data_IF_602486341344
#
_entry.id   IF_602486341344
#
_cell.length_a   1.000
_cell.length_b   1.000
_cell.length_c   1.000
_cell.angle_alpha   90.00
_cell.angle_beta   90.00
_cell.angle_gamma   90.00
#
_symmetry.space_group_name_H-M   'P 1'
#
loop_
_entity.id
_entity.type
_entity.pdbx_description
1 polymer ?
#
# COMPACT_ATOMS: atom_id res chain seq x y z
N UNK A 1 -1.51 22.07 -25.58
CA UNK A 1 -0.02 22.15 -24.61
C UNK A 1 0.85 20.93 -24.68
N UNK A 2 1.95 21.30 -24.39
CA UNK A 2 3.10 20.09 -24.55
C UNK A 2 3.09 19.25 -23.09
N UNK A 3 3.49 18.15 -22.71
CA UNK A 3 3.18 17.24 -21.23
C UNK A 3 3.48 18.42 -20.33
N UNK A 4 5.32 18.89 -20.81
CA UNK A 4 6.39 19.50 -20.19
C UNK A 4 5.18 20.69 -19.49
N UNK A 5 4.44 21.50 -20.33
CA UNK A 5 3.58 22.33 -19.24
C UNK A 5 2.16 22.45 -18.59
N UNK A 6 2.32 20.86 -19.00
CA UNK A 6 0.92 20.40 -18.19
C UNK A 6 1.28 20.10 -16.61
N UNK A 7 2.98 19.34 -16.97
CA UNK A 7 3.20 18.88 -15.80
C UNK A 7 4.23 20.65 -14.94
N UNK A 8 4.62 21.40 -15.38
CA UNK A 8 4.63 22.74 -14.69
C UNK A 8 3.53 23.11 -13.94
N UNK A 9 2.24 23.43 -14.81
CA UNK A 9 1.26 23.35 -14.37
C UNK A 9 0.64 22.84 -12.98
N UNK A 10 0.88 21.27 -13.13
CA UNK A 10 0.89 20.61 -12.19
C UNK A 10 1.75 20.88 -10.77
N UNK A 11 3.08 21.34 -11.46
CA UNK A 11 3.78 21.25 -9.64
C UNK A 11 3.58 22.70 -9.63
N UNK A 12 3.09 23.61 -10.20
CA UNK A 12 2.88 25.03 -9.47
C UNK A 12 1.55 24.94 -8.42
N UNK A 13 0.00 24.53 -9.34
CA UNK A 13 -0.91 23.96 -8.46
C UNK A 13 -0.42 23.11 -7.31
N UNK A 14 0.32 22.12 -7.24
CA UNK A 14 0.60 21.53 -5.99
C UNK A 14 1.47 21.98 -4.92
N UNK A 15 2.04 23.40 -5.08
CA UNK A 15 2.91 24.38 -4.25
C UNK A 15 3.75 23.82 -4.37
N UNK A 16 4.60 22.44 -5.07
CA UNK A 16 6.14 22.17 -5.41
C UNK A 16 7.14 23.20 -6.01
N UNK A 17 6.35 23.74 -6.59
CA UNK A 17 7.18 25.09 -7.81
C UNK A 17 6.85 24.12 -9.27
N UNK A 18 7.85 24.88 -9.95
CA UNK A 18 7.72 23.97 -11.36
C UNK A 18 8.23 22.72 -11.66
N UNK A 19 7.35 21.62 -12.41
CA UNK A 19 8.23 20.41 -12.00
C UNK A 19 8.61 20.48 -13.73
N UNK A 20 10.00 20.22 -13.43
CA UNK A 20 10.61 19.27 -15.07
C UNK A 20 10.75 18.13 -14.49
N UNK A 21 10.54 17.65 -15.70
CA UNK A 21 10.55 16.22 -15.62
C UNK A 21 11.44 15.78 -17.12
N UNK A 22 12.87 16.29 -16.80
CA UNK A 22 13.99 15.91 -17.93
C UNK A 22 14.16 14.68 -18.72
N UNK A 23 13.49 13.76 -18.70
CA UNK A 23 13.48 12.31 -19.21
C UNK A 23 14.63 11.70 -18.07
N UNK A 24 15.49 12.23 -17.63
CA UNK A 24 16.24 11.93 -16.56
C UNK A 24 15.88 11.21 -15.57
N UNK A 25 15.65 11.48 -14.65
CA UNK A 25 15.04 11.89 -13.04
C UNK A 25 13.63 11.53 -13.23
N UNK A 26 12.72 10.59 -12.86
CA UNK A 26 11.37 10.24 -12.59
C UNK A 26 10.98 11.59 -11.21
N UNK A 27 9.94 12.13 -11.51
CA UNK A 27 9.20 12.49 -10.52
C UNK A 27 8.53 12.41 -9.47
N UNK A 28 8.60 12.30 -8.03
CA UNK A 28 8.02 11.70 -7.34
C UNK A 28 7.20 12.77 -6.17
N UNK A 29 5.61 12.23 -6.24
CA UNK A 29 4.66 13.68 -6.05
C UNK A 29 4.13 12.66 -4.87
N UNK A 30 3.69 13.44 -4.00
CA UNK A 30 2.29 12.78 -2.77
C UNK A 30 1.18 13.66 -3.23
N UNK A 31 -0.01 12.69 -3.36
CA UNK A 31 -1.38 13.41 -3.59
C UNK A 31 -1.94 13.17 -2.50
N UNK A 32 -3.17 14.34 -1.88
CA UNK A 32 -3.41 13.66 -0.57
C UNK A 32 -2.85 13.72 0.68
N UNK A 33 -1.78 14.36 0.69
CA UNK A 33 -0.57 13.49 1.93
C UNK A 33 -0.98 12.16 2.17
N UNK A 34 -1.29 10.89 1.22
CA UNK A 34 -1.30 9.49 1.97
C UNK A 34 -0.42 9.01 0.14
N UNK A 35 -0.91 9.39 -1.01
CA UNK A 35 -0.85 8.82 -2.11
C UNK A 35 0.57 8.92 -2.92
N UNK A 36 1.96 8.64 -2.89
CA UNK A 36 2.97 8.68 -3.46
C UNK A 36 3.18 8.33 -4.63
N UNK A 37 3.22 8.76 -5.56
CA UNK A 37 2.92 8.12 -6.86
C UNK A 37 4.64 9.17 -7.98
N UNK A 38 5.00 7.90 -8.81
CA UNK A 38 6.45 8.22 -9.41
C UNK A 38 5.91 8.54 -10.76
N UNK A 39 6.05 9.55 -11.59
CA UNK A 39 5.62 9.99 -12.85
C UNK A 39 7.42 9.67 -13.73
N UNK A 40 6.79 8.79 -14.95
CA UNK A 40 7.96 9.43 -15.38
C UNK A 40 7.40 9.58 -17.08
N UNK A 41 8.45 10.57 -17.41
CA UNK A 41 7.84 10.77 -18.79
C UNK A 41 9.17 10.27 -20.02
N UNK A 42 8.37 9.69 -20.92
CA UNK A 42 9.38 8.87 -21.93
C UNK A 42 8.89 9.93 -23.14
N UNK A 43 10.25 11.07 -23.49
CA UNK A 43 10.14 11.65 -24.84
C UNK A 43 9.81 10.99 -26.31
N UNK A 44 11.24 10.32 -26.25
CA UNK A 44 11.28 9.37 -27.30
C UNK A 44 9.56 8.61 -27.67
N UNK A 45 8.90 8.13 -26.95
CA UNK A 45 7.80 6.69 -26.73
C UNK A 45 6.99 7.45 -26.52
N UNK A 46 6.43 9.07 -26.43
CA UNK A 46 5.34 10.15 -26.30
C UNK A 46 4.91 9.68 -25.59
N UNK A 47 5.24 9.49 -24.10
CA UNK A 47 4.81 8.42 -23.12
C UNK A 47 4.55 9.05 -21.65
N UNK A 48 3.74 9.06 -21.04
CA UNK A 48 3.56 9.32 -19.21
C UNK A 48 3.35 8.30 -18.70
N UNK A 49 4.10 7.49 -18.08
CA UNK A 49 3.81 6.66 -16.68
C UNK A 49 4.06 7.44 -15.44
N UNK A 50 2.40 7.02 -15.01
CA UNK A 50 2.44 6.84 -13.18
C UNK A 50 2.40 5.28 -13.20
N UNK A 51 3.75 5.59 -11.43
CA UNK A 51 3.71 4.01 -10.66
C UNK A 51 3.65 4.34 -9.18
N UNK A 52 2.77 3.96 -8.60
CA UNK A 52 2.57 3.55 -6.85
C UNK A 52 2.49 2.66 -6.46
N UNK A 53 3.11 2.43 -5.18
CA UNK A 53 3.06 1.55 -4.22
C UNK A 53 1.39 0.72 -4.12
N UNK A 54 1.06 0.02 -3.90
CA UNK A 54 -0.17 -0.46 -3.07
C UNK A 54 -0.01 -1.18 -2.08
N UNK A 55 1.26 -1.94 -1.68
CA UNK A 55 1.86 -1.95 -0.29
C UNK A 55 2.32 -0.68 0.27
N UNK A 56 2.23 -1.64 1.66
CA UNK A 56 3.27 -0.89 3.41
C UNK A 56 4.47 -0.66 2.28
N UNK A 57 5.34 0.49 2.16
CA UNK A 57 6.51 1.01 2.19
C UNK A 57 7.48 -0.24 2.95
N UNK A 58 7.74 -1.34 2.11
CA UNK A 58 9.13 -1.86 2.81
C UNK A 58 8.47 -3.28 3.00
N UNK A 59 7.39 -3.45 3.20
CA UNK A 59 6.61 -5.05 3.24
C UNK A 59 7.11 -6.34 2.63
N UNK A 60 7.52 -5.86 1.38
CA UNK A 60 8.10 -6.28 0.07
C UNK A 60 6.30 -7.80 -0.38
N UNK A 61 6.74 -8.51 -1.08
CA UNK A 61 5.92 -9.44 -1.78
C UNK A 61 6.25 -10.45 -0.87
N UNK A 62 7.11 -10.75 -0.22
CA UNK A 62 7.23 -12.42 0.32
C UNK A 62 6.19 -13.19 0.96
N UNK A 63 4.95 -12.05 1.30
CA UNK A 63 3.58 -12.84 2.28
C UNK A 63 2.50 -13.01 1.50
N UNK A 64 2.64 -12.73 0.08
CA UNK A 64 1.68 -12.76 -1.06
C UNK A 64 1.89 -14.46 -1.43
N UNK A 65 0.36 -15.16 -1.30
CA UNK A 65 0.31 -16.73 -1.73
C UNK A 65 0.15 -16.40 -3.16
N UNK A 66 0.20 -17.49 -3.41
CA UNK A 66 -0.13 -18.07 -5.09
C UNK A 66 -1.35 -17.76 -5.41
N UNK A 67 -2.98 -17.84 -4.57
CA UNK A 67 -4.13 -17.42 -5.06
C UNK A 67 -4.03 -16.16 -4.77
N UNK A 68 -3.70 -15.72 -3.68
CA UNK A 68 -3.59 -13.89 -4.40
C UNK A 68 -3.13 -13.29 -5.35
N UNK A 69 -1.82 -13.91 -5.64
CA UNK A 69 -1.09 -13.51 -7.08
C UNK A 69 -2.57 -13.89 -8.02
N UNK A 70 -2.53 -15.02 -8.05
CA UNK A 70 -3.47 -15.57 -9.34
C UNK A 70 -5.00 -14.65 -9.34
N UNK A 71 -5.62 -14.44 -7.98
CA UNK A 71 -6.54 -13.31 -8.00
C UNK A 71 -6.15 -12.13 -8.73
N UNK A 72 -5.27 -11.35 -7.82
CA UNK A 72 -4.70 -10.18 -8.93
C UNK A 72 -4.90 -9.98 -9.71
N UNK A 73 -3.52 -11.30 -10.36
CA UNK A 73 -3.58 -10.90 -12.49
C UNK A 73 -4.52 -11.02 -12.84
N UNK A 74 -5.59 -12.10 -12.61
CA UNK A 74 -6.91 -12.12 -12.92
C UNK A 74 -7.89 -10.90 -13.07
N UNK A 75 -8.12 -10.46 -12.09
CA UNK A 75 -8.26 -9.06 -11.96
C UNK A 75 -7.94 -7.75 -13.02
N UNK A 76 -6.70 -7.75 -13.20
CA UNK A 76 -5.91 -6.91 -13.75
C UNK A 76 -5.77 -7.17 -15.15
N UNK A 77 -6.23 -8.57 -15.77
CA UNK A 77 -6.20 -8.85 -17.09
C UNK A 77 -6.89 -7.90 -18.09
N UNK A 78 -5.78 -7.63 -18.85
CA UNK A 78 -5.72 -6.31 -19.89
C UNK A 78 -6.68 -5.37 -19.22
N UNK A 79 -5.95 -5.04 -18.16
CA UNK A 79 -6.86 -3.79 -17.33
C UNK A 79 -8.13 -3.79 -17.05
N UNK A 80 -8.67 -4.96 -16.76
CA UNK A 80 -10.07 -4.71 -17.05
C UNK A 80 -10.80 -4.35 -15.70
N UNK A 81 -10.50 -4.50 -14.93
CA UNK A 81 -10.42 -4.37 -13.37
C UNK A 81 -9.72 -2.74 -12.51
N UNK A 82 -9.13 -2.45 -13.66
CA UNK A 82 -7.79 -1.46 -12.97
C UNK A 82 -7.98 -0.22 -13.96
N UNK A 83 -8.98 -0.25 -14.92
CA UNK A 83 -9.03 0.85 -15.50
C UNK A 83 -7.39 0.75 -16.87
N UNK A 84 -7.18 0.36 -16.88
CA UNK A 84 -5.96 0.43 -18.06
C UNK A 84 -4.63 0.13 -17.20
N UNK A 85 -4.88 0.12 -16.11
CA UNK A 85 -3.53 0.23 -15.04
C UNK A 85 -3.25 -1.61 -14.96
N UNK A 86 -1.73 -1.78 -15.11
CA UNK A 86 -0.63 -3.22 -14.87
C UNK A 86 -0.37 -3.04 -13.11
N UNK A 87 0.14 -4.59 -12.83
CA UNK A 87 0.43 -4.44 -11.35
C UNK A 87 2.03 -5.44 -11.64
N UNK A 88 3.07 -4.68 -11.04
CA UNK A 88 4.48 -5.00 -11.30
C UNK A 88 4.85 -5.05 -9.69
N UNK A 89 6.57 -5.61 -9.83
CA UNK A 89 6.63 -5.68 -8.45
C UNK A 89 8.27 -4.91 -9.08
N UNK A 90 8.26 -3.69 -8.30
CA UNK A 90 9.53 -3.02 -7.94
C UNK A 90 10.83 -4.01 -7.93
N UNK A 91 11.85 -3.72 -9.13
CA UNK A 91 13.16 -4.80 -9.04
C UNK A 91 13.80 -4.21 -7.38
N UNK A 92 14.10 -3.16 -7.05
CA UNK A 92 14.99 -2.56 -6.25
C UNK A 92 14.28 -3.01 -4.60
N UNK A 93 12.59 -2.78 -4.24
CA UNK A 93 12.01 -3.17 -3.25
C UNK A 93 11.00 -3.96 -2.88
N UNK A 94 11.17 -5.04 -3.98
CA UNK A 94 10.40 -5.96 -4.16
C UNK A 94 8.68 -5.61 -3.68
N UNK A 95 8.37 -4.59 -3.61
CA UNK A 95 6.88 -3.83 -3.21
C UNK A 95 5.91 -4.22 -4.90
N UNK A 96 4.89 -4.75 -4.21
CA UNK A 96 3.40 -4.49 -5.44
C UNK A 96 3.54 -3.15 -5.93
N UNK A 97 3.67 -2.71 -7.01
CA UNK A 97 3.04 -1.31 -7.81
C UNK A 97 2.05 -1.64 -8.89
N UNK A 98 1.22 -0.48 -8.61
CA UNK A 98 0.13 -0.37 -9.61
C UNK A 98 0.52 0.53 -10.46
N UNK A 99 1.11 0.26 -11.99
CA UNK A 99 1.63 1.51 -12.75
C UNK A 99 0.79 1.41 -13.87
N UNK A 100 0.69 2.86 -14.66
CA UNK A 100 0.24 2.95 -15.90
C UNK A 100 0.25 4.12 -17.24
N UNK A 101 -0.10 3.41 -18.21
CA UNK A 101 0.60 4.19 -19.23
C UNK A 101 -0.50 5.17 -19.68
N UNK A 102 -0.01 6.77 -19.85
CA UNK A 102 -0.75 7.66 -21.21
C UNK A 102 0.11 7.69 -22.16
N UNK A 103 -0.39 7.86 -23.44
CA UNK A 103 0.60 8.88 -24.21
C UNK A 103 0.64 10.06 -23.70
N UNK A 104 1.65 10.77 -24.28
CA UNK A 104 1.78 12.21 -23.55
C UNK A 104 0.62 13.36 -24.26
N UNK A 105 0.20 13.01 -25.15
CA UNK A 105 -0.96 14.10 -26.28
C UNK A 105 -1.79 14.63 -25.15
N UNK A 106 -2.06 15.13 -24.15
CA UNK A 106 -2.88 15.64 -23.40
C UNK A 106 -3.72 16.57 -24.22
N UNK A 107 -4.88 16.75 -24.22
CA UNK A 107 -5.44 18.29 -24.57
C UNK A 107 -5.02 19.44 -23.89
N UNK A 108 -5.65 19.21 -22.73
CA UNK A 108 -5.43 20.45 -21.91
C UNK A 108 -4.67 19.68 -20.33
N UNK A 109 -4.95 20.74 -19.56
CA UNK A 109 -4.32 20.27 -17.71
C UNK A 109 -6.08 19.55 -17.30
N UNK A 110 -7.20 19.81 -17.58
CA UNK A 110 -8.05 18.89 -17.04
C UNK A 110 -8.21 17.64 -17.22
N UNK A 111 -7.29 17.45 -18.79
CA UNK A 111 -7.20 15.97 -19.32
C UNK A 111 -6.25 14.95 -18.39
N UNK A 112 -4.93 15.71 -18.24
CA UNK A 112 -4.24 15.04 -17.38
C UNK A 112 -4.43 14.88 -15.86
N UNK A 113 -5.06 15.84 -14.95
CA UNK A 113 -5.76 15.82 -13.77
C UNK A 113 -6.68 14.91 -13.70
N UNK A 114 -7.82 14.82 -14.50
CA UNK A 114 -8.85 13.62 -14.69
C UNK A 114 -8.09 11.97 -14.95
N UNK A 115 -7.06 12.30 -15.72
CA UNK A 115 -6.24 11.17 -15.64
C UNK A 115 -5.55 10.56 -14.45
N UNK A 116 -5.08 11.42 -14.08
CA UNK A 116 -3.73 11.40 -12.23
C UNK A 116 -5.48 10.56 -11.06
N UNK A 117 -6.26 11.99 -11.25
CA UNK A 117 -7.74 11.49 -10.39
C UNK A 117 -7.71 10.03 -10.40
N UNK A 118 -8.19 9.53 -11.65
CA UNK A 118 -9.15 8.20 -12.02
C UNK A 118 -8.19 6.78 -11.78
N UNK A 119 -6.55 7.40 -11.82
CA UNK A 119 -5.30 6.35 -11.39
C UNK A 119 -5.74 6.48 -9.67
N UNK A 120 -5.71 7.46 -9.33
CA UNK A 120 -5.63 7.34 -7.46
C UNK A 120 -7.13 6.51 -7.26
N UNK A 121 -8.37 6.65 -7.73
CA UNK A 121 -9.12 6.35 -7.32
C UNK A 121 -8.97 4.57 -7.39
N UNK A 122 -8.07 4.07 -8.33
CA UNK A 122 -7.86 2.85 -8.44
C UNK A 122 -6.95 2.25 -7.28
N UNK A 123 -5.65 3.49 -7.31
CA UNK A 123 -4.73 2.95 -5.93
C UNK A 123 -5.23 2.81 -5.17
N UNK A 124 -6.55 3.36 -4.84
CA UNK A 124 -7.51 3.28 -3.39
C UNK A 124 -8.46 2.36 -3.22
N UNK A 125 -8.88 1.88 -4.12
CA UNK A 125 -9.56 0.42 -4.51
C UNK A 125 -8.49 -0.50 -3.81
N UNK A 126 -7.98 -0.83 -4.52
CA UNK A 126 -6.67 -1.50 -4.75
C UNK A 126 -5.77 -1.70 -3.25
N UNK A 127 -5.41 -0.64 -2.67
CA UNK A 127 -4.92 -0.76 -1.15
C UNK A 127 -5.97 -1.07 -0.32
N UNK A 128 -7.21 -0.61 -0.72
CA UNK A 128 -8.60 -1.27 0.47
C UNK A 128 -8.33 -2.56 0.21
N UNK A 129 -8.38 -3.09 -0.52
CA UNK A 129 -8.48 -4.47 -1.17
C UNK A 129 -7.90 -5.77 -1.15
N UNK A 130 -6.30 -4.97 -0.06
CA UNK A 130 -5.22 -5.91 0.39
C UNK A 130 -5.45 -7.21 0.76
N UNK A 131 -4.95 -8.44 0.28
CA UNK A 131 -5.29 -9.87 0.43
C UNK A 131 -4.13 -9.47 1.93
N UNK A 132 -4.75 -10.02 2.96
CA UNK A 132 -3.78 -9.63 4.01
C UNK A 132 -4.40 -8.60 5.22
N UNK A 133 -5.38 -7.83 4.73
CA UNK A 133 -6.10 -6.91 5.83
C UNK A 133 -7.34 -8.04 6.85
N UNK A 134 -7.21 -9.33 6.58
CA UNK A 134 -7.92 -10.00 8.04
C UNK A 134 -6.61 -9.54 8.66
N UNK A 135 -7.33 -8.85 9.83
CA UNK A 135 -6.86 -8.38 10.77
C UNK A 135 -7.88 -9.62 12.27
N UNK A 136 -6.93 -10.48 12.08
CA UNK A 136 -7.23 -11.96 12.86
C UNK A 136 -6.17 -12.00 13.95
N UNK A 137 -6.47 -10.52 14.93
CA UNK A 137 -5.90 -10.81 16.04
C UNK A 137 -7.01 -11.65 16.79
N UNK A 138 -6.72 -12.60 17.28
CA UNK A 138 -7.76 -13.49 18.17
C UNK A 138 -7.61 -12.12 19.28
N UNK A 139 -8.94 -11.72 19.32
CA UNK A 139 -9.57 -11.38 20.87
C UNK A 139 -9.45 -11.82 21.79
N UNK A 140 -8.23 -11.58 23.06
CA UNK A 140 -8.24 -12.26 23.81
C UNK A 140 -9.71 -12.97 24.59
N UNK A 141 -10.15 -14.42 24.68
CA UNK A 141 -11.36 -14.39 25.28
C UNK A 141 -11.34 -13.86 26.83
N UNK A 142 -12.50 -12.80 26.58
CA UNK A 142 -12.38 -12.17 28.03
C UNK A 142 -13.74 -13.40 28.72
N UNK A 143 -12.85 -14.29 29.80
CA UNK A 143 -14.10 -14.57 30.76
C UNK A 143 -14.26 -15.71 30.44
N UNK A 144 -13.87 -17.26 30.69
CA UNK A 144 -14.34 -18.32 31.32
C UNK A 144 -13.80 -18.32 32.39
N UNK A 145 -14.13 -18.01 33.77
CA UNK A 145 -13.91 -18.26 35.15
C UNK A 145 -13.64 -19.54 35.67
N UNK A 146 -12.23 -19.84 36.43
CA UNK A 146 -12.32 -20.91 36.51
C UNK A 146 -13.32 -21.52 37.72
N UNK A 147 -14.35 -22.59 37.59
CA UNK A 147 -15.40 -23.13 38.53
C UNK A 147 -14.25 -23.84 39.51
N UNK A 148 -14.33 -22.99 40.86
CA UNK A 148 -14.19 -23.14 42.11
C UNK A 148 -14.83 -24.13 42.41
N UNK A 149 -14.81 -25.69 42.62
CA UNK A 149 -15.80 -26.85 43.61
C UNK A 149 -14.79 -26.32 44.82
N UNK A 150 -16.06 -26.49 45.69
CA UNK A 150 -15.71 -26.09 47.70
C UNK A 150 -15.36 -27.42 48.07
N UNK A 151 -14.03 -27.85 48.77
CA UNK A 151 -14.16 -28.60 49.72
C UNK A 151 -13.28 -28.76 50.97
N UNK A 152 -13.30 -29.18 52.17
CA UNK A 152 -13.59 -28.84 53.47
C UNK A 152 -12.34 -28.88 54.05
N UNK A 153 -12.24 -27.58 54.84
CA UNK A 153 -11.02 -27.58 55.92
C UNK A 153 -12.04 -27.99 57.46
N UNK A 154 -11.20 -28.30 58.30
CA UNK A 154 -9.27 -28.44 58.73
C UNK A 154 -9.11 -29.54 59.42
N UNK A 155 -7.54 -29.27 59.79
CA UNK A 155 -6.95 -30.13 60.92
C UNK A 155 -5.65 -28.94 61.86
N UNK A 156 -5.66 -28.90 62.91
CA UNK A 156 -4.67 -27.70 63.38
C UNK A 156 -3.36 -28.53 64.08
N UNK A 157 -2.41 -27.89 63.70
CA UNK A 157 -0.73 -27.67 64.13
C UNK A 157 -0.37 -28.83 65.48
N UNK A 158 0.87 -29.03 65.32
CA UNK A 158 1.82 -28.02 65.38
C UNK A 158 3.24 -28.47 65.35
N UNK A 159 4.02 -26.86 65.34
CA UNK A 159 5.22 -26.82 65.42
C UNK A 159 6.57 -27.69 65.56
N UNK A 160 7.61 -28.27 65.00
CA UNK A 160 9.20 -28.15 65.21
C UNK A 160 10.35 -28.04 64.51
N UNK A 161 10.18 -26.97 63.98
CA UNK A 161 12.01 -26.32 64.57
C UNK A 161 13.37 -27.36 64.45
N UNK A 162 14.03 -26.81 63.15
CA UNK A 162 15.21 -26.54 63.32
C UNK A 162 15.76 -25.29 62.40
N UNK A 163 16.66 -24.88 62.65
CA UNK A 163 17.62 -24.06 62.17
C UNK A 163 18.91 -24.98 61.50
N UNK A 164 19.59 -24.51 60.29
CA UNK A 164 20.44 -24.94 60.49
C UNK A 164 21.01 -23.81 58.75
N UNK A 165 21.84 -22.64 59.50
CA UNK A 165 22.69 -21.84 58.38
C UNK A 165 24.06 -23.08 58.16
N UNK A 166 24.27 -23.43 56.81
CA UNK A 166 25.74 -22.61 56.08
C UNK A 166 25.45 -22.16 54.44
#
# INVERSE_FOLDING_TARGET
MTIQELLHELGTRMGTGPLALDGQTPCTLCFDGKYVVTLYHDPDDHALLAAAPVGTVGAGFGHLREDDLRALLTDACLGARTGGAAFGLSPETGELLLWKRWNDEFPDYPALEAALNGFLAQLDHWQAQRPGRADNTPRPATGMAPTATPEETPVNVPYTGNMLRI
#
